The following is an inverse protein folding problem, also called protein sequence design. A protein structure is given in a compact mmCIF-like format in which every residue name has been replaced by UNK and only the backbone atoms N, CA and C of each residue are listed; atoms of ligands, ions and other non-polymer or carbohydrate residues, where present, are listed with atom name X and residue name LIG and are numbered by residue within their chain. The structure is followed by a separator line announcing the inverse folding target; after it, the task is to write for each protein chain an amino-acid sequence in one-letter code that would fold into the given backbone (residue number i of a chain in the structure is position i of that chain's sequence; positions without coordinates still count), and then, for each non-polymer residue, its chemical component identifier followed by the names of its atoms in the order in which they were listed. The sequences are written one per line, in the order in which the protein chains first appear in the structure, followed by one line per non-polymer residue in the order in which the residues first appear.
data_IF_026933796459
#
_entry.id   IF_026933796459
#
_cell.length_a   1.000
_cell.length_b   1.000
_cell.length_c   1.000
_cell.angle_alpha   90.00
_cell.angle_beta   90.00
_cell.angle_gamma   90.00
#
_symmetry.space_group_name_H-M   'P 1'
#
loop_
_entity.id
_entity.type
_entity.pdbx_description
1 polymer ?
#
# COMPACT_ATOMS: atom_id res chain seq x y z
N UNK A 1 -34.97 34.12 18.22
CA UNK A 1 -34.41 33.21 18.71
C UNK A 1 -35.34 32.21 17.98
N UNK A 2 -34.59 31.37 16.64
CA UNK A 2 -34.66 30.39 16.19
C UNK A 2 -33.82 29.80 15.03
N UNK A 3 -32.90 28.80 15.48
CA UNK A 3 -31.48 27.70 15.40
C UNK A 3 -31.20 28.13 13.22
N UNK A 4 -30.43 28.46 13.33
CA UNK A 4 -28.73 27.20 13.12
C UNK A 4 -28.84 26.61 11.99
N UNK A 5 -28.74 26.89 10.61
CA UNK A 5 -28.61 25.56 9.66
C UNK A 5 -27.20 26.03 8.40
N UNK A 6 -26.14 25.09 8.59
CA UNK A 6 -25.53 25.41 7.16
C UNK A 6 -24.71 26.54 6.02
N UNK A 7 -23.54 26.76 6.60
CA UNK A 7 -22.53 26.82 5.39
C UNK A 7 -21.39 25.55 5.83
N UNK A 8 -21.46 24.34 5.71
CA UNK A 8 -20.44 23.67 5.54
C UNK A 8 -19.70 24.24 4.26
N UNK A 9 -18.82 24.93 4.53
CA UNK A 9 -17.77 25.17 3.46
C UNK A 9 -17.00 24.39 3.69
N UNK A 10 -16.77 23.61 1.89
CA UNK A 10 -16.27 22.58 1.54
C UNK A 10 -14.87 23.43 1.66
N UNK A 11 -13.80 22.60 1.98
CA UNK A 11 -13.17 22.59 2.29
C UNK A 11 -12.12 21.68 1.24
N UNK A 12 -12.61 22.46 -0.05
CA UNK A 12 -11.71 21.75 -1.40
C UNK A 12 -10.11 22.51 -1.31
N UNK A 13 -9.70 22.58 -0.71
CA UNK A 13 -7.91 22.59 -0.04
C UNK A 13 -7.88 22.46 -1.40
N UNK A 14 -7.03 23.29 -2.61
CA UNK A 14 -6.30 22.87 -3.80
C UNK A 14 -5.18 21.74 -3.33
N UNK A 15 -6.02 20.61 -4.32
CA UNK A 15 -5.11 19.80 -4.47
C UNK A 15 -3.61 20.16 -5.18
N UNK A 16 -2.73 20.51 -4.38
CA UNK A 16 -1.43 20.79 -4.78
C UNK A 16 -1.00 19.59 -4.98
N UNK A 17 -0.60 19.41 -6.41
CA UNK A 17 0.09 18.71 -6.76
C UNK A 17 1.38 17.60 -5.87
N UNK A 18 0.90 16.76 -5.48
CA UNK A 18 1.30 15.68 -4.21
C UNK A 18 0.61 14.16 -3.81
N UNK A 19 0.40 13.38 -3.98
CA UNK A 19 -0.68 12.20 -3.77
C UNK A 19 -0.60 12.41 -1.87
N UNK A 20 -1.68 12.11 -1.51
CA UNK A 20 -1.82 11.87 -0.20
C UNK A 20 -1.00 10.77 0.42
N UNK A 21 -0.70 10.82 1.80
CA UNK A 21 -0.40 9.40 2.37
C UNK A 21 -2.40 9.00 2.12
N UNK A 22 -3.32 9.05 2.58
CA UNK A 22 -4.51 8.50 2.32
C UNK A 22 -4.87 7.56 0.92
N UNK A 23 -4.08 8.65 -0.27
CA UNK A 23 -4.14 7.91 -1.49
C UNK A 23 -3.62 6.79 -2.11
N UNK A 24 -2.43 6.48 -1.11
CA UNK A 24 -1.27 5.50 -1.03
C UNK A 24 -1.82 4.35 -0.08
N UNK A 25 -2.79 4.37 0.99
CA UNK A 25 -3.25 3.62 1.65
C UNK A 25 -4.43 3.31 0.80
N UNK A 26 -5.49 4.07 0.27
CA UNK A 26 -6.46 3.73 -0.60
C UNK A 26 -5.88 2.74 -1.92
N UNK A 27 -4.78 3.16 -2.38
CA UNK A 27 -4.45 1.91 -3.32
C UNK A 27 -3.69 0.89 -3.07
N UNK A 28 -3.17 0.71 -1.62
CA UNK A 28 -3.02 -0.42 -0.87
C UNK A 28 -4.57 -1.07 -0.62
N UNK A 29 -5.18 -0.55 -0.24
CA UNK A 29 -6.80 -0.97 -0.08
C UNK A 29 -7.39 -1.87 -1.25
N UNK A 30 -7.76 -0.92 -2.20
CA UNK A 30 -8.06 -1.31 -3.56
C UNK A 30 -7.48 -2.88 -4.26
N UNK A 31 -5.68 -3.05 -4.43
CA UNK A 31 -4.95 -3.66 -4.72
C UNK A 31 -5.25 -5.27 -3.45
N UNK A 32 -5.16 -4.96 -2.31
CA UNK A 32 -5.53 -5.63 -1.52
C UNK A 32 -6.73 -6.46 -1.36
N UNK A 33 -7.63 -6.46 -2.56
CA UNK A 33 -8.97 -7.29 -2.25
C UNK A 33 -8.64 -8.09 -3.60
N UNK A 34 -7.86 -8.13 -4.47
CA UNK A 34 -7.19 -9.25 -5.34
C UNK A 34 -7.03 -10.30 -4.85
N UNK A 35 -7.73 -11.69 -5.38
CA UNK A 35 -7.29 -12.87 -5.16
C UNK A 35 -6.22 -13.23 -5.89
N UNK A 36 -5.72 -12.59 -6.59
CA UNK A 36 -4.29 -12.70 -7.16
C UNK A 36 -3.32 -12.32 -6.23
N UNK A 37 -3.68 -11.44 -5.79
CA UNK A 37 -2.26 -11.44 -4.24
C UNK A 37 -2.51 -12.26 -3.02
N UNK A 38 -3.18 -13.19 -3.41
CA UNK A 38 -3.79 -14.22 -1.92
C UNK A 38 -2.29 -14.90 -1.44
N UNK A 39 -1.28 -15.32 -2.44
CA UNK A 39 -0.21 -15.17 -2.61
C UNK A 39 0.90 -14.54 -1.35
N UNK A 40 0.77 -13.44 -1.06
CA UNK A 40 1.15 -12.39 -0.81
C UNK A 40 0.76 -12.37 0.96
N UNK A 41 -0.36 -13.13 1.30
CA UNK A 41 -0.63 -13.38 2.70
C UNK A 41 -0.52 -14.46 3.08
N UNK A 42 1.14 -14.69 3.52
CA UNK A 42 1.88 -16.13 3.40
C UNK A 42 2.10 -16.24 5.51
N UNK A 43 2.14 -14.50 5.79
CA UNK A 43 2.45 -15.08 6.90
C UNK A 43 1.95 -15.17 8.39
N UNK A 44 1.85 -15.78 9.43
CA UNK A 44 0.60 -15.39 10.43
C UNK A 44 1.37 -14.78 11.57
N UNK A 45 1.20 -13.99 11.74
CA UNK A 45 1.63 -12.99 13.32
C UNK A 45 1.33 -13.35 14.16
N UNK A 46 -0.28 -13.86 14.60
CA UNK A 46 -1.31 -14.04 15.57
C UNK A 46 -2.45 -13.48 15.11
N UNK A 47 -3.17 -12.63 14.48
CA UNK A 47 -3.93 -12.12 13.71
C UNK A 47 -4.35 -12.96 12.19
N UNK A 48 -4.14 -14.05 11.78
CA UNK A 48 -3.87 -14.58 10.65
C UNK A 48 -2.78 -14.15 9.68
N UNK A 49 -3.15 -14.37 8.36
CA UNK A 49 -2.29 -14.51 7.11
C UNK A 49 -2.08 -13.26 6.96
N UNK A 50 -0.93 -12.62 7.22
CA UNK A 50 -0.48 -11.07 6.66
C UNK A 50 0.34 -11.12 5.71
N UNK A 51 0.11 -10.00 4.98
CA UNK A 51 1.45 -9.54 4.33
C UNK A 51 1.99 -7.92 4.61
N UNK A 52 3.80 -8.63 4.85
CA UNK A 52 4.68 -7.70 5.04
C UNK A 52 5.41 -6.97 3.98
N UNK A 53 5.04 -6.18 4.24
CA UNK A 53 5.45 -4.91 3.09
C UNK A 53 7.20 -4.27 4.43
N UNK A 54 8.12 -4.08 3.19
CA UNK A 54 9.09 -4.21 3.92
C UNK A 54 9.15 -2.58 3.16
N UNK A 55 10.25 -1.87 4.63
CA UNK A 55 10.40 -0.54 4.45
C UNK A 55 11.66 -0.96 4.33
N UNK A 56 12.20 0.24 3.06
CA UNK A 56 13.71 0.32 3.24
C UNK A 56 14.12 1.68 3.81
N UNK A 57 14.64 1.93 4.63
CA UNK A 57 15.13 3.02 5.59
C UNK A 57 15.62 4.55 4.61
N UNK A 58 16.21 4.32 3.17
CA UNK A 58 17.09 5.12 2.85
C UNK A 58 15.77 5.91 2.13
N UNK A 59 15.24 7.24 2.77
CA UNK A 59 14.97 7.89 2.09
C UNK A 59 15.75 9.26 1.87
N UNK A 60 16.11 9.75 0.56
CA UNK A 60 17.09 10.81 -0.13
C UNK A 60 16.37 11.96 0.53
N UNK A 61 17.38 12.91 0.62
CA UNK A 61 16.96 14.26 0.42
C UNK A 61 16.36 15.17 -0.25
N UNK A 62 16.21 14.38 -1.45
CA UNK A 62 15.90 14.88 -2.86
C UNK A 62 14.40 14.02 -3.16
N UNK A 63 14.14 13.19 -2.47
CA UNK A 63 12.92 12.49 -2.44
C UNK A 63 11.72 13.15 -2.80
N UNK A 64 10.77 12.10 -3.58
CA UNK A 64 9.33 13.12 -3.97
C UNK A 64 8.45 13.46 -2.81
N UNK A 65 7.27 14.27 -2.87
CA UNK A 65 6.72 13.69 -1.43
C UNK A 65 5.62 12.60 -1.64
N UNK A 66 5.53 11.87 -2.86
CA UNK A 66 5.23 10.52 -3.04
C UNK A 66 6.05 9.20 -1.81
N UNK A 67 6.98 9.33 -2.03
CA UNK A 67 7.71 8.63 -1.70
C UNK A 67 7.88 8.83 0.07
N UNK A 68 8.22 10.54 0.29
CA UNK A 68 8.30 10.62 1.82
C UNK A 68 6.69 10.21 2.61
N UNK A 69 5.27 10.26 1.46
CA UNK A 69 4.11 9.77 2.10
C UNK A 69 3.92 8.36 2.28
N UNK A 70 4.97 7.44 1.42
CA UNK A 70 4.97 5.93 1.22
C UNK A 70 5.77 5.86 2.68
N UNK A 71 6.77 6.33 2.68
CA UNK A 71 7.72 6.26 4.10
C UNK A 71 7.01 6.47 5.21
N UNK A 72 6.34 7.28 5.07
CA UNK A 72 5.56 7.59 6.28
C UNK A 72 4.38 6.77 6.85
N UNK A 73 4.04 5.64 6.16
CA UNK A 73 3.15 4.62 6.70
C UNK A 73 3.58 3.84 7.59
N UNK A 74 3.10 3.51 8.46
CA UNK A 74 2.82 2.56 9.64
C UNK A 74 2.05 1.52 10.01
N UNK A 75 1.89 0.56 11.17
CA UNK A 75 1.12 -0.63 10.77
C UNK A 75 -0.38 0.26 11.31
N UNK A 76 -0.40 0.78 11.65
CA UNK A 76 -1.81 1.74 12.29
C UNK A 76 -2.79 2.10 11.31
N UNK A 77 -1.99 2.37 9.87
CA UNK A 77 -2.71 2.87 8.56
C UNK A 77 -3.28 2.07 8.27
N UNK A 78 -3.26 0.11 8.25
CA UNK A 78 -3.71 -0.83 7.76
C UNK A 78 -4.76 -1.13 8.95
N UNK A 79 -4.90 -0.71 9.50
CA UNK A 79 -5.64 -1.52 10.77
C UNK A 79 -7.37 -1.77 10.31
N UNK A 80 -7.58 -1.02 9.64
CA UNK A 80 -9.28 -1.13 9.08
C UNK A 80 -9.15 -2.34 7.66
N UNK A 81 -8.63 -3.28 7.11
CA UNK A 81 -8.10 -3.24 6.04
C UNK A 81 -8.74 -4.96 6.18
N UNK A 82 -9.63 -5.77 5.58
CA UNK A 82 -9.93 -6.80 5.32
C UNK A 82 -9.01 -8.19 5.29
N UNK A 83 -7.63 -7.77 5.12
CA UNK A 83 -6.65 -8.50 5.36
C UNK A 83 -5.38 -7.66 5.67
N UNK A 84 -4.97 -8.54 6.52
CA UNK A 84 -3.71 -7.76 7.21
C UNK A 84 -2.76 -7.61 6.67
N UNK A 85 -2.04 -6.30 6.74
CA UNK A 85 -1.32 -6.10 5.86
C UNK A 85 0.15 -5.16 7.01
N UNK A 86 1.21 -5.54 7.47
CA UNK A 86 2.58 -4.67 8.16
C UNK A 86 3.29 -4.59 7.33
N UNK A 87 3.83 -3.14 7.76
CA UNK A 87 5.27 -2.51 7.55
C UNK A 87 6.01 -2.49 8.72
N UNK A 88 7.29 -3.37 7.96
CA UNK A 88 8.35 -3.61 8.85
C UNK A 88 9.74 -3.29 8.02
N UNK A 89 11.07 -2.67 8.67
CA UNK A 89 12.10 -2.94 7.79
C UNK A 89 12.76 -4.23 8.32
N UNK A 90 13.39 -5.21 7.56
CA UNK A 90 14.70 -5.84 7.14
C UNK A 90 14.90 -6.52 8.46
N UNK A 91 15.21 -5.27 9.20
CA UNK A 91 15.50 -5.95 10.62
C UNK A 91 15.04 -6.04 11.92
N UNK A 92 13.48 -5.49 11.71
CA UNK A 92 12.47 -5.47 12.71
C UNK A 92 11.55 -7.71 12.54
N UNK A 93 11.66 -7.54 11.05
CA UNK A 93 11.22 -8.85 10.22
C UNK A 93 11.78 -9.94 10.88
N UNK A 94 13.21 -9.53 10.88
CA UNK A 94 14.30 -10.89 11.54
C UNK A 94 13.91 -10.49 13.27
N UNK A 95 13.65 -9.73 13.81
CA UNK A 95 12.92 -9.97 15.19
C UNK A 95 12.13 -10.44 15.15
N UNK A 96 10.84 -10.61 14.45
CA UNK A 96 9.80 -11.48 14.00
C UNK A 96 10.20 -12.51 13.90
N UNK A 97 10.49 -12.87 13.50
CA UNK A 97 11.23 -14.43 12.88
C UNK A 97 10.71 -14.65 11.50
N UNK A 98 10.37 -13.60 10.87
CA UNK A 98 9.79 -13.13 9.23
C UNK A 98 11.06 -13.35 8.19
N UNK A 99 11.10 -14.11 7.36
CA UNK A 99 12.10 -14.33 6.77
C UNK A 99 12.38 -14.02 5.48
N UNK A 100 13.67 -13.81 4.60
CA UNK A 100 13.27 -12.38 3.67
C UNK A 100 12.74 -13.12 2.71
N UNK A 101 12.81 -14.40 2.28
CA UNK A 101 11.78 -14.40 1.00
C UNK A 101 10.49 -14.53 1.55
N UNK A 102 9.57 -14.28 2.76
CA UNK A 102 8.46 -13.56 3.09
C UNK A 102 7.97 -12.27 3.08
N UNK A 103 8.59 -11.37 2.81
CA UNK A 103 8.45 -9.76 2.41
C UNK A 103 8.74 -9.59 1.37
N UNK A 104 7.69 -8.16 0.90
CA UNK A 104 7.09 -7.75 -0.03
C UNK A 104 7.66 -6.66 -0.32
N UNK A 105 8.31 -6.72 -1.63
CA UNK A 105 8.88 -5.07 -1.82
C UNK A 105 7.99 -4.32 -2.94
N UNK A 106 7.56 -3.32 -2.36
CA UNK A 106 6.45 -2.12 -3.27
C UNK A 106 6.59 -1.14 -3.56
N UNK A 107 6.30 -0.93 -5.09
CA UNK A 107 6.82 0.25 -5.37
C UNK A 107 5.42 1.24 -5.94
N UNK A 108 5.38 2.39 -6.17
CA UNK A 108 4.27 3.67 -6.41
C UNK A 108 4.54 4.06 -7.62
N UNK A 109 4.24 4.45 -8.42
CA UNK A 109 4.31 5.41 -9.48
C UNK A 109 3.12 6.03 -9.49
N UNK A 110 3.00 7.51 -9.07
CA UNK A 110 1.97 8.26 -9.92
C UNK A 110 1.49 9.43 -10.79
N UNK A 111 0.63 9.24 -11.47
CA UNK A 111 0.29 10.47 -12.68
C UNK A 111 -0.70 11.24 -12.73
N UNK A 112 -1.20 12.16 -12.19
CA UNK A 112 -2.24 12.50 -12.09
C UNK A 112 -3.24 11.71 -11.12
N UNK A 113 -4.36 11.29 -11.85
CA UNK A 113 -5.41 10.80 -10.70
C UNK A 113 -5.27 8.96 -11.13
N UNK A 114 -3.86 8.87 -11.69
CA UNK A 114 -3.29 7.40 -12.06
C UNK A 114 -2.24 6.89 -10.87
N UNK A 115 -2.54 5.57 -10.99
CA UNK A 115 -1.52 4.88 -9.87
C UNK A 115 -0.70 3.76 -10.80
N UNK A 116 0.52 3.17 -10.94
CA UNK A 116 0.99 1.83 -10.71
C UNK A 116 1.93 1.25 -9.70
N UNK A 117 0.77 0.61 -9.01
CA UNK A 117 1.60 -0.08 -7.82
C UNK A 117 1.96 -1.22 -8.65
N UNK A 118 3.63 -1.85 -8.39
CA UNK A 118 4.66 -2.66 -8.48
C UNK A 118 4.85 -3.41 -7.84
N UNK A 119 5.16 -4.69 -7.51
CA UNK A 119 5.49 -5.40 -6.48
C UNK A 119 6.01 -7.15 -6.72
N UNK A 120 7.04 -6.89 -6.09
CA UNK A 120 7.90 -8.59 -6.01
C UNK A 120 7.51 -9.39 -4.45
N UNK A 121 7.36 -10.50 -4.59
CA UNK A 121 7.52 -11.40 -3.41
C UNK A 121 8.35 -12.56 -3.92
N UNK A 122 8.68 -13.41 -2.91
CA UNK A 122 9.45 -14.66 -3.10
C UNK A 122 7.88 -15.27 -2.29
N UNK A 123 7.65 -16.48 -3.01
CA UNK A 123 6.67 -17.36 -2.54
C UNK A 123 6.96 -18.79 -2.71
N UNK A 124 6.55 -19.86 -1.65
CA UNK A 124 7.00 -21.06 -1.62
C UNK A 124 7.97 -21.60 -1.27
N UNK A 125 8.58 -21.10 -0.41
CA UNK A 125 9.68 -21.25 0.17
C UNK A 125 11.36 -20.70 -0.07
N UNK A 126 11.06 -19.81 -1.20
CA UNK A 126 12.36 -19.89 -2.06
C UNK A 126 12.40 -19.85 -3.70
N UNK A 127 11.29 -20.72 -3.89
CA UNK A 127 11.69 -21.68 -5.43
C UNK A 127 10.45 -20.69 -6.62
N UNK A 128 9.51 -20.05 -5.87
CA UNK A 128 8.72 -19.35 -7.18
C UNK A 128 8.60 -17.70 -6.53
N UNK A 129 8.63 -17.24 -7.63
CA UNK A 129 7.92 -15.42 -7.32
C UNK A 129 6.74 -14.82 -8.05
N UNK A 130 6.39 -14.56 -7.08
CA UNK A 130 5.24 -13.47 -7.50
C UNK A 130 5.56 -12.27 -7.91
N UNK A 131 5.56 -11.32 -8.60
CA UNK A 131 5.96 -10.67 -9.76
C UNK A 131 4.57 -9.87 -9.91
N UNK A 132 4.00 -8.36 -10.11
CA UNK A 132 3.55 -8.15 -11.57
C UNK A 132 3.27 -5.99 -10.80
N UNK A 133 2.44 -5.64 -12.10
CA UNK A 133 1.80 -4.64 -11.14
C UNK A 133 0.49 -4.09 -11.64
N UNK A 134 -0.27 -3.66 -10.74
CA UNK A 134 -1.45 -2.79 -10.68
C UNK A 134 -1.57 -1.66 -11.19
N UNK A 135 -2.18 -1.22 -12.20
CA UNK A 135 -2.76 -0.02 -12.74
C UNK A 135 -4.40 0.46 -11.71
N UNK A 136 -4.10 1.85 -11.46
CA UNK A 136 -5.11 1.95 -10.53
C UNK A 136 -6.12 3.54 -11.36
N UNK A 137 -6.73 3.89 -10.72
CA UNK A 137 -7.66 5.07 -11.37
C UNK A 137 -8.10 5.69 -10.27
N UNK A 138 -8.84 6.83 -10.15
CA UNK A 138 -9.48 7.69 -8.74
C UNK A 138 -10.35 7.89 -9.48
N UNK A 139 -11.15 7.54 -8.71
CA UNK A 139 -13.14 7.68 -8.89
C UNK A 139 -13.30 8.72 -7.41
N UNK A 140 -13.24 9.80 -7.56
CA UNK A 140 -13.75 10.47 -6.11
C UNK A 140 -12.84 10.85 -5.38
N UNK A 141 -12.61 9.76 -4.01
CA UNK A 141 -12.18 9.45 -3.11
C UNK A 141 -11.49 8.19 -2.90
N UNK A 142 -11.92 7.28 -3.75
CA UNK A 142 -11.94 5.88 -3.99
C UNK A 142 -10.79 5.80 -5.56
N UNK A 143 -9.89 4.30 -5.30
CA UNK A 143 -9.23 3.94 -5.79
C UNK A 143 -9.46 2.59 -6.63
N UNK A 144 -9.97 2.78 -8.03
CA UNK A 144 -10.20 1.61 -8.83
C UNK A 144 -9.16 0.84 -9.50
N UNK A 145 -9.00 -0.51 -9.54
CA UNK A 145 -8.55 -1.30 -10.68
C UNK A 145 -8.96 -0.99 -12.08
N UNK A 146 -8.19 -0.47 -13.08
CA UNK A 146 -8.62 -0.41 -13.93
C UNK A 146 -7.65 -1.31 -15.10
N UNK A 147 -6.20 -2.19 -14.54
CA UNK A 147 -5.60 -3.29 -15.03
C UNK A 147 -4.92 -4.11 -14.71
N UNK A 148 -4.29 -5.35 -14.34
CA UNK A 148 -3.13 -5.43 -14.04
C UNK A 148 -2.49 -6.32 -14.64
N UNK A 149 -1.31 -6.64 -14.34
CA UNK A 149 -0.47 -8.22 -14.57
C UNK A 149 0.24 -8.65 -13.77
N UNK A 150 -0.44 -9.62 -12.88
CA UNK A 150 0.07 -10.52 -12.26
C UNK A 150 0.86 -11.26 -12.84
N UNK A 151 1.64 -12.29 -12.16
CA UNK A 151 2.42 -13.28 -12.97
C UNK A 151 3.48 -13.81 -11.76
N UNK A 152 3.37 -15.80 -11.54
CA UNK A 152 4.53 -16.52 -11.15
C UNK A 152 5.20 -17.00 -11.92
N UNK A 153 6.56 -17.01 -11.65
CA UNK A 153 7.18 -17.53 -11.75
C UNK A 153 8.32 -18.70 -11.22
#
# INVERSE_FOLDING_TARGET
MIRLITILFSLSTLMTYGQSKEDIIAVFKAASQLSELDPLFQVDLSAGPTMVLVKNNRLSSGSNEVERNYWSLTNDDFWGFDRPIKIMTEQEAGFEGVRNDQLVSASLSFSGDQCNLGFTATIDEGTRYLQGWISLTRSGFDWEVTGQNIRTR
#
